data_IF_296716044729
#
_entry.id   IF_296716044729
#
_cell.length_a   1.000
_cell.length_b   1.000
_cell.length_c   1.000
_cell.angle_alpha   90.00
_cell.angle_beta   90.00
_cell.angle_gamma   90.00
#
_symmetry.space_group_name_H-M   'P 1'
#
loop_
_entity.id
_entity.type
_entity.pdbx_description
1 polymer ?
#
# COMPACT_ATOMS: atom_id res chain seq x y z
N UNK A 1 1.69 -8.61 2.69
CA UNK A 1 1.57 -7.40 2.62
C UNK A 1 0.56 -6.82 2.92
N UNK A 2 0.15 -6.20 4.29
CA UNK A 2 -1.48 -5.57 4.34
C UNK A 2 -1.32 -4.19 4.72
N UNK A 3 -2.11 -3.18 4.05
CA UNK A 3 -2.24 -1.45 4.60
C UNK A 3 -3.29 -1.62 5.60
N UNK A 4 -3.23 -0.86 6.57
CA UNK A 4 -4.03 -0.31 7.21
C UNK A 4 -4.14 0.98 7.69
N UNK A 5 -5.42 1.21 7.73
CA UNK A 5 -5.52 2.90 8.59
C UNK A 5 -6.66 2.18 9.83
N UNK A 6 -5.92 3.24 10.71
CA UNK A 6 -7.10 2.84 11.79
C UNK A 6 -7.81 4.54 12.15
N UNK A 7 -9.13 4.02 12.48
CA UNK A 7 -9.96 5.61 12.23
C UNK A 7 -9.80 6.56 13.18
N UNK A 8 -9.15 5.74 14.50
CA UNK A 8 -8.48 6.56 15.77
C UNK A 8 -7.10 7.04 15.92
N UNK A 9 -6.42 6.69 14.75
CA UNK A 9 -5.12 7.51 14.52
C UNK A 9 -4.91 9.06 14.21
N UNK A 10 -4.11 9.33 14.59
CA UNK A 10 -3.95 11.16 14.63
C UNK A 10 -2.56 11.24 13.85
N UNK A 11 -2.44 12.59 13.83
CA UNK A 11 -1.28 13.31 12.97
C UNK A 11 -0.21 13.08 13.66
N UNK A 12 0.57 12.93 12.70
CA UNK A 12 1.38 12.74 11.58
C UNK A 12 0.37 11.92 10.99
N UNK A 13 0.12 12.27 9.35
CA UNK A 13 -0.55 11.43 8.39
C UNK A 13 0.39 9.82 7.93
N UNK A 14 -0.09 9.44 8.46
CA UNK A 14 0.95 7.71 8.41
C UNK A 14 -0.51 6.48 8.04
N UNK A 15 0.35 5.29 7.94
CA UNK A 15 -0.46 4.03 7.91
C UNK A 15 -0.07 3.23 8.32
N UNK A 16 -0.43 1.94 8.61
CA UNK A 16 -0.10 0.57 9.08
C UNK A 16 0.02 -0.61 8.37
N UNK A 17 1.40 -1.28 8.34
CA UNK A 17 1.71 -2.45 7.79
C UNK A 17 1.99 -3.27 8.35
N UNK A 18 0.94 -4.61 7.97
CA UNK A 18 1.37 -6.02 8.28
C UNK A 18 1.92 -7.07 7.21
N UNK A 19 2.93 -7.40 7.79
CA UNK A 19 3.97 -8.49 6.78
C UNK A 19 4.06 -9.59 7.42
N UNK A 20 4.88 -11.16 7.23
CA UNK A 20 5.17 -11.76 7.59
C UNK A 20 6.27 -11.51 8.29
N UNK A 21 6.67 -11.60 9.79
CA UNK A 21 7.73 -10.93 10.52
C UNK A 21 7.62 -9.35 10.81
N UNK A 22 7.09 -8.84 10.68
CA UNK A 22 6.53 -7.51 11.03
C UNK A 22 5.66 -6.72 11.19
N UNK A 23 5.24 -5.83 12.09
CA UNK A 23 4.24 -4.25 12.19
C UNK A 23 4.91 -3.09 12.33
N UNK A 24 4.39 -1.98 11.34
CA UNK A 24 5.15 -1.45 11.15
C UNK A 24 4.10 -0.03 11.52
N UNK A 25 4.28 1.08 11.69
CA UNK A 25 4.01 2.33 11.20
C UNK A 25 4.39 3.30 10.46
N UNK A 26 4.25 3.15 8.93
CA UNK A 26 4.73 4.07 7.88
C UNK A 26 4.25 5.81 7.90
N UNK A 27 5.41 6.65 8.24
CA UNK A 27 5.23 8.23 8.22
C UNK A 27 4.21 8.39 6.54
N UNK A 28 3.41 9.18 5.79
CA UNK A 28 3.47 9.61 4.15
C UNK A 28 4.09 10.65 4.53
N UNK A 29 4.24 11.97 5.26
CA UNK A 29 5.58 12.91 4.70
C UNK A 29 6.48 12.77 4.76
N UNK A 30 7.52 12.03 5.45
CA UNK A 30 8.77 11.44 5.24
C UNK A 30 9.01 10.55 5.11
N UNK A 31 8.41 9.48 4.72
CA UNK A 31 8.36 8.70 4.00
C UNK A 31 9.36 7.46 4.94
N UNK A 32 8.89 7.63 5.91
CA UNK A 32 10.36 6.62 6.87
C UNK A 32 9.11 5.61 7.77
N UNK A 33 9.76 4.67 8.22
CA UNK A 33 9.46 3.94 9.12
C UNK A 33 9.23 4.92 10.67
N UNK A 34 7.87 4.93 11.60
CA UNK A 34 7.90 5.98 12.49
C UNK A 34 7.84 4.93 13.58
N UNK A 35 7.62 3.40 13.72
CA UNK A 35 7.38 2.37 14.84
C UNK A 35 7.30 0.80 14.31
N UNK A 36 8.02 0.45 14.94
CA UNK A 36 8.04 -1.26 14.44
C UNK A 36 8.35 -1.99 15.31
N UNK A 37 6.93 -3.31 15.20
CA UNK A 37 7.65 -4.63 15.86
C UNK A 37 7.82 -5.49 15.05
N UNK A 38 8.68 -6.00 15.70
CA UNK A 38 9.44 -7.19 14.72
C UNK A 38 10.36 -6.89 13.74
N UNK A 39 10.80 -7.69 12.89
CA UNK A 39 11.97 -7.54 12.06
C UNK A 39 11.56 -7.00 10.45
N UNK A 40 11.98 -5.80 10.54
CA UNK A 40 11.74 -5.33 9.07
C UNK A 40 13.37 -5.69 8.81
N UNK A 41 13.28 -6.26 7.31
CA UNK A 41 14.88 -6.27 6.34
C UNK A 41 14.69 -5.15 5.55
N UNK A 42 15.97 -4.45 5.26
CA UNK A 42 16.07 -3.56 4.35
C UNK A 42 15.03 -3.52 3.15
N UNK A 43 15.35 -4.49 2.31
CA UNK A 43 15.13 -4.61 1.57
C UNK A 43 13.46 -4.80 1.33
N UNK A 44 12.89 -4.90 2.66
CA UNK A 44 11.04 -4.69 2.81
C UNK A 44 11.24 -3.37 3.02
N UNK A 45 11.85 -2.59 3.32
CA UNK A 45 11.43 -1.04 3.75
C UNK A 45 11.61 0.08 2.30
N UNK A 46 12.56 -0.62 1.23
CA UNK A 46 13.08 0.04 -0.02
C UNK A 46 11.74 -0.41 -0.89
N UNK A 47 11.01 -1.58 -0.65
CA UNK A 47 9.75 -2.01 -1.22
C UNK A 47 8.59 -1.42 -1.01
N UNK A 48 8.47 -1.17 0.54
CA UNK A 48 7.68 -0.28 1.13
C UNK A 48 7.17 1.05 0.28
N UNK A 49 8.72 1.80 0.51
CA UNK A 49 8.83 2.94 0.61
C UNK A 49 8.18 3.49 -1.07
N UNK A 50 9.34 2.16 -2.18
CA UNK A 50 9.04 2.74 -3.52
C UNK A 50 7.37 2.28 -4.04
N UNK A 51 6.48 2.08 -2.75
CA UNK A 51 5.18 1.70 -3.19
C UNK A 51 4.21 2.73 -2.50
N UNK A 52 4.77 3.31 -1.41
CA UNK A 52 4.45 4.47 -0.56
C UNK A 52 4.63 5.67 -1.85
N UNK A 53 5.94 5.70 -2.39
CA UNK A 53 5.65 6.99 -3.11
C UNK A 53 5.33 6.84 -4.55
N UNK A 54 5.04 5.77 -5.28
CA UNK A 54 3.92 5.50 -6.22
C UNK A 54 2.67 5.71 -5.39
N UNK A 55 2.01 5.11 -4.83
CA UNK A 55 0.68 5.19 -4.69
C UNK A 55 0.66 6.60 -3.45
N UNK A 56 1.19 7.94 -3.17
CA UNK A 56 1.17 8.47 -2.42
C UNK A 56 -0.07 9.52 -2.17
N UNK A 57 -0.60 9.80 -3.69
CA UNK A 57 -1.73 10.69 -3.55
C UNK A 57 -3.36 9.88 -3.02
N UNK A 58 -2.99 8.45 -3.32
CA UNK A 58 -4.04 7.50 -3.19
C UNK A 58 -4.15 6.98 -1.42
N UNK A 59 -2.86 6.94 -0.93
CA UNK A 59 -2.53 6.80 0.57
C UNK A 59 -2.96 8.00 1.31
N UNK A 60 -2.69 9.47 1.03
CA UNK A 60 -3.01 10.34 1.87
C UNK A 60 -4.55 10.70 1.46
N UNK A 61 -5.58 10.27 0.57
CA UNK A 61 -6.59 10.81 0.58
C UNK A 61 -7.30 9.80 1.42
N UNK A 62 -6.80 8.43 0.85
CA UNK A 62 -7.49 7.48 2.22
C UNK A 62 -7.17 7.53 4.19
N UNK A 63 -5.86 8.33 4.44
CA UNK A 63 -5.95 8.71 5.07
C UNK A 63 -7.22 9.60 5.56
N UNK A 64 -7.17 10.86 5.01
CA UNK A 64 -8.31 11.90 5.24
C UNK A 64 -10.13 11.28 5.48
N UNK A 65 -9.87 10.01 4.74
CA UNK A 65 -10.90 9.28 4.59
C UNK A 65 -11.40 8.39 5.79
N UNK A 66 -10.07 8.00 6.38
CA UNK A 66 -10.22 7.10 7.40
C UNK A 66 -10.60 8.50 9.11
N UNK A 67 -10.06 9.23 8.94
CA UNK A 67 -10.03 10.48 9.96
C UNK A 67 -11.61 10.70 9.52
N UNK A 68 -12.53 10.80 8.97
CA UNK A 68 -13.82 11.24 8.81
C UNK A 68 -14.62 9.66 8.62
N UNK A 69 -14.20 8.97 8.95
CA UNK A 69 -15.09 7.58 8.87
C UNK A 69 -15.96 6.80 7.80
N UNK A 70 -15.03 7.56 6.67
CA UNK A 70 -15.55 7.27 5.49
C UNK A 70 -15.20 5.59 5.12
N UNK A 71 -15.73 5.01 4.10
CA UNK A 71 -15.39 3.85 3.25
C UNK A 71 -13.98 3.77 2.78
N UNK A 72 -12.93 3.13 2.96
CA UNK A 72 -11.49 3.29 2.38
C UNK A 72 -11.68 3.13 0.91
N UNK A 73 -10.90 3.66 -0.01
CA UNK A 73 -11.12 3.67 -1.60
C UNK A 73 -9.77 2.24 -1.47
N UNK A 74 -9.85 1.41 -2.58
CA UNK A 74 -9.04 0.51 -3.25
C UNK A 74 -7.80 1.08 -3.52
N UNK A 75 -6.72 0.86 -3.79
CA UNK A 75 -5.49 1.43 -4.24
C UNK A 75 -4.98 0.13 -5.04
N UNK A 76 -4.78 0.38 -6.45
CA UNK A 76 -4.33 -0.80 -7.36
C UNK A 76 -3.14 -0.39 -7.89
N UNK A 77 -2.01 -1.63 -7.51
CA UNK A 77 -0.99 -1.52 -7.92
C UNK A 77 -0.66 -2.14 -9.85
N UNK A 78 -0.28 -0.66 -10.36
CA UNK A 78 -0.32 -1.04 -11.92
C UNK A 78 1.01 -1.46 -12.00
N UNK A 79 1.64 -2.28 -11.23
CA UNK A 79 2.98 -3.39 -11.33
C UNK A 79 1.99 -4.66 -11.89
N UNK A 80 1.11 -4.65 -13.18
CA UNK A 80 0.87 -5.84 -14.28
C UNK A 80 2.29 -5.59 -15.06
N UNK A 81 3.42 -6.22 -15.20
CA UNK A 81 4.06 -6.97 -16.03
C UNK A 81 4.46 -6.60 -17.32
N UNK A 82 5.42 -5.53 -16.95
CA UNK A 82 6.46 -4.85 -18.28
C UNK A 82 7.78 -5.91 -18.45
N UNK A 83 7.26 -7.05 -17.92
CA UNK A 83 8.42 -8.52 -18.40
C UNK A 83 7.62 -9.53 -18.83
N UNK A 84 6.69 -9.11 -20.15
CA UNK A 84 6.69 -9.78 -21.11
C UNK A 84 8.70 -9.32 -22.11
N UNK A 85 9.21 -10.57 -22.17
CA UNK A 85 9.85 -11.26 -22.99
C UNK A 85 9.19 -11.62 -23.92
N UNK A 86 8.40 -10.81 -25.22
CA UNK A 86 7.73 -10.32 -26.85
C UNK A 86 6.57 -11.26 -26.25
N UNK A 87 5.52 -9.81 -26.34
CA UNK A 87 4.08 -10.29 -27.09
C UNK A 87 4.50 -9.82 -28.65
N UNK A 88 4.33 -11.17 -29.27
CA UNK A 88 4.01 -10.92 -30.63
C UNK A 88 2.41 -11.61 -30.73
N UNK A 89 1.52 -10.67 -31.40
CA UNK A 89 0.31 -11.10 -31.72
C UNK A 89 -0.62 -10.39 -30.63
N UNK A 90 -1.22 -9.27 -31.78
CA UNK A 90 -2.18 -8.07 -30.94
C UNK A 90 -3.55 -9.19 -30.76
N UNK A 91 -4.00 -9.14 -29.68
CA UNK A 91 -5.75 -9.43 -29.43
C UNK A 91 -6.35 -8.38 -28.21
N UNK A 92 -7.23 -7.91 -28.40
CA UNK A 92 -7.04 -6.46 -27.55
C UNK A 92 -8.47 -7.49 -26.66
N UNK A 93 -7.97 -7.62 -24.81
CA UNK A 93 -9.15 -7.82 -24.01
C UNK A 93 -8.10 -7.64 -22.54
N UNK A 94 -8.53 -6.30 -22.22
CA UNK A 94 -7.99 -6.71 -20.59
C UNK A 94 -9.17 -7.21 -19.97
N UNK A 95 -8.78 -8.04 -19.41
CA UNK A 95 -9.95 -8.85 -18.30
C UNK A 95 -8.99 -10.05 -17.85
N UNK A 96 -8.43 -9.94 -16.37
CA UNK A 96 -8.21 -11.23 -15.59
C UNK A 96 -6.25 -11.32 -15.42
N UNK A 97 -6.25 -10.62 -14.91
CA UNK A 97 -4.80 -10.99 -13.61
C UNK A 97 -5.05 -10.42 -12.37
N UNK A 98 -5.45 -11.22 -11.27
CA UNK A 98 -5.16 -11.07 -9.99
C UNK A 98 -5.82 -10.13 -8.63
N UNK A 99 -6.59 -10.16 -8.24
CA UNK A 99 -6.81 -9.18 -7.07
C UNK A 99 -6.11 -9.50 -5.84
N UNK A 100 -5.67 -8.13 -4.92
CA UNK A 100 -5.21 -8.39 -4.05
C UNK A 100 -6.41 -7.68 -3.06
N UNK A 101 -6.29 -8.70 -2.00
CA UNK A 101 -7.67 -8.35 -1.33
C UNK A 101 -6.97 -7.48 0.26
N UNK A 102 -7.79 -6.30 0.19
CA UNK A 102 -7.30 -4.93 1.44
C UNK A 102 -8.64 -5.30 2.12
N UNK A 103 -8.95 -5.55 3.22
CA UNK A 103 -10.09 -5.81 4.38
C UNK A 103 -9.66 -4.49 5.26
N UNK A 104 -10.67 -3.64 6.02
CA UNK A 104 -10.81 -3.24 6.63
C UNK A 104 -11.22 -3.82 7.97
N UNK A 105 -10.66 -3.90 8.80
CA UNK A 105 -11.03 -4.54 10.55
C UNK A 105 -11.47 -3.54 11.52
N UNK A 106 -12.11 -3.45 12.00
CA UNK A 106 -12.93 -2.80 13.04
C UNK A 106 -11.86 -2.25 14.03
#
# INVERSE_FOLDING_TARGET
MAILFYYDDHEPPHFHVRASGFRAKFDLEELVVAEIEGQMRPQDFARLREWTIRHHAELYANWHRARRKEPLLRIEDQRCCTRLRRCVGGLTSKSKCCLNRMSARL
#
